data_IF_876748517918
#
_entry.id   IF_876748517918
#
_cell.length_a   1.000
_cell.length_b   1.000
_cell.length_c   1.000
_cell.angle_alpha   90.00
_cell.angle_beta   90.00
_cell.angle_gamma   90.00
#
_symmetry.space_group_name_H-M   'P 1'
#
loop_
_entity.id
_entity.type
_entity.pdbx_description
1 polymer ?
#
# COMPACT_ATOMS: atom_id res chain seq x y z
N UNK A 1 12.93 -50.53 8.58
CA UNK A 1 14.05 -49.67 8.46
C UNK A 1 15.47 -49.47 9.13
N UNK A 2 16.29 -49.51 8.65
CA UNK A 2 17.72 -50.49 8.69
C UNK A 2 18.45 -49.74 9.78
N UNK A 3 19.61 -50.31 10.60
CA UNK A 3 20.71 -49.44 11.73
C UNK A 3 20.98 -48.24 10.82
N UNK A 4 21.64 -48.34 9.91
CA UNK A 4 22.71 -47.01 8.85
C UNK A 4 21.23 -46.08 8.77
N UNK A 5 20.31 -46.28 8.59
CA UNK A 5 18.66 -45.05 8.43
C UNK A 5 18.76 -44.45 9.75
N UNK A 6 18.75 -45.10 10.81
CA UNK A 6 18.66 -44.47 12.18
C UNK A 6 20.11 -43.77 12.22
N UNK A 7 21.37 -44.21 12.43
CA UNK A 7 22.56 -43.83 12.18
C UNK A 7 22.65 -42.38 11.46
N UNK A 8 22.74 -42.27 10.16
CA UNK A 8 22.57 -40.89 9.49
C UNK A 8 21.15 -40.22 9.59
N UNK A 9 20.00 -40.77 10.61
CA UNK A 9 18.87 -39.85 10.90
C UNK A 9 19.87 -38.84 12.15
N UNK A 10 19.89 -39.61 12.81
CA UNK A 10 21.02 -39.25 14.05
C UNK A 10 22.03 -37.71 13.59
N UNK A 11 22.76 -38.14 12.84
CA UNK A 11 24.10 -37.45 12.44
C UNK A 11 23.64 -36.19 11.71
N UNK A 12 21.98 -36.32 11.26
CA UNK A 12 21.21 -35.17 10.46
C UNK A 12 20.58 -34.36 11.69
N UNK A 13 19.94 -35.19 12.54
CA UNK A 13 19.53 -34.41 13.90
C UNK A 13 20.66 -33.29 14.37
N UNK A 14 22.08 -33.99 14.54
CA UNK A 14 22.91 -33.26 15.59
C UNK A 14 23.71 -31.97 14.85
N UNK A 15 23.67 -32.22 13.26
CA UNK A 15 23.93 -31.12 12.55
C UNK A 15 22.90 -29.67 12.53
N UNK A 16 21.96 -30.28 12.41
CA UNK A 16 20.80 -29.45 12.21
C UNK A 16 20.47 -28.88 13.58
N UNK A 17 20.68 -29.38 14.98
CA UNK A 17 20.91 -29.35 16.34
C UNK A 17 22.58 -27.94 16.77
N UNK A 18 23.40 -28.25 16.07
CA UNK A 18 24.68 -27.32 15.92
C UNK A 18 24.26 -26.05 15.49
N UNK A 19 23.55 -26.22 13.78
CA UNK A 19 23.81 -25.08 13.29
C UNK A 19 22.26 -23.75 13.44
N UNK A 20 21.80 -24.69 14.31
CA UNK A 20 20.27 -23.59 15.48
C UNK A 20 20.96 -23.03 16.74
N UNK A 21 21.93 -23.94 17.02
CA UNK A 21 22.81 -22.88 18.59
C UNK A 21 23.45 -21.86 17.92
N UNK A 22 24.49 -22.17 17.30
CA UNK A 22 25.09 -21.32 16.12
C UNK A 22 24.61 -20.17 15.84
N UNK A 23 23.25 -20.15 15.02
CA UNK A 23 22.77 -18.65 14.84
C UNK A 23 21.79 -18.06 16.13
N UNK A 24 21.24 -18.91 16.91
CA UNK A 24 20.85 -18.54 18.54
C UNK A 24 21.88 -17.43 18.78
N UNK A 25 23.17 -18.15 18.93
CA UNK A 25 23.84 -17.47 19.62
C UNK A 25 24.58 -16.29 18.80
N UNK A 26 24.10 -16.01 17.33
CA UNK A 26 24.57 -15.23 16.49
C UNK A 26 23.73 -14.21 16.74
N UNK A 27 22.28 -14.34 17.41
CA UNK A 27 21.11 -13.71 17.57
C UNK A 27 21.80 -12.50 18.84
N UNK A 28 21.86 -11.48 18.25
CA UNK A 28 22.57 -10.66 19.50
C UNK A 28 20.96 -9.92 19.37
N UNK A 29 20.40 -10.22 20.70
CA UNK A 29 19.40 -9.37 21.76
C UNK A 29 19.86 -7.87 22.07
N UNK A 30 20.68 -7.59 21.96
CA UNK A 30 21.39 -6.32 22.53
C UNK A 30 20.87 -5.00 21.68
N UNK A 31 20.78 -5.39 20.23
CA UNK A 31 20.35 -4.37 19.22
C UNK A 31 19.02 -3.81 19.40
N UNK A 32 18.38 -4.08 20.44
CA UNK A 32 16.74 -3.04 20.62
C UNK A 32 16.90 -2.58 22.01
N UNK A 33 17.10 -1.22 22.43
CA UNK A 33 16.70 -0.36 23.78
C UNK A 33 16.24 0.98 22.83
N UNK A 34 14.84 1.18 23.66
CA UNK A 34 14.15 2.07 23.36
C UNK A 34 15.22 3.34 24.41
N UNK A 35 16.02 4.42 23.36
CA UNK A 35 16.29 5.35 24.15
C UNK A 35 15.37 7.22 24.22
N UNK A 36 14.94 6.56 25.69
CA UNK A 36 14.09 7.97 25.81
C UNK A 36 12.68 7.40 26.85
N UNK A 37 11.97 8.59 27.85
CA UNK A 37 10.69 7.92 28.65
C UNK A 37 10.05 8.02 27.29
N UNK A 38 8.86 6.78 27.84
CA UNK A 38 8.02 6.65 26.54
C UNK A 38 6.31 7.84 26.84
N UNK A 39 6.31 8.23 25.44
CA UNK A 39 5.49 9.32 24.78
C UNK A 39 3.88 9.15 25.69
N UNK A 40 3.84 9.68 26.55
CA UNK A 40 2.25 9.92 26.61
C UNK A 40 1.20 10.13 25.63
N UNK A 41 0.34 9.76 24.59
CA UNK A 41 -0.03 10.40 23.37
C UNK A 41 -1.48 10.77 24.40
N UNK A 42 -1.86 11.82 24.86
CA UNK A 42 -2.74 12.23 25.93
C UNK A 42 -3.87 13.01 24.07
N UNK A 43 -5.06 12.23 24.14
CA UNK A 43 -5.89 12.47 22.97
C UNK A 43 -6.98 13.11 23.94
N UNK A 44 -6.91 14.69 23.55
CA UNK A 44 -7.67 15.81 23.29
C UNK A 44 -8.90 15.45 22.33
N UNK A 45 -10.53 14.88 23.08
CA UNK A 45 -11.75 14.59 21.99
C UNK A 45 -12.05 16.55 21.54
N UNK A 46 -11.88 16.86 20.48
CA UNK A 46 -13.59 17.95 20.23
C UNK A 46 -13.25 18.02 19.30
N UNK A 47 -14.75 18.12 18.73
CA UNK A 47 -15.03 17.79 17.76
C UNK A 47 -15.26 19.29 16.30
N UNK A 48 -15.04 18.62 15.38
CA UNK A 48 -15.45 19.54 14.24
C UNK A 48 -14.88 21.11 13.75
N UNK A 49 -13.96 21.15 12.56
CA UNK A 49 -14.59 22.13 11.56
C UNK A 49 -13.70 21.41 10.22
N UNK A 50 -14.50 21.82 9.26
CA UNK A 50 -13.52 21.79 8.30
C UNK A 50 -12.55 22.67 7.85
N UNK A 51 -11.08 21.96 8.09
CA UNK A 51 -10.02 22.61 7.64
C UNK A 51 -8.94 22.11 6.60
N UNK A 52 -8.54 22.99 5.68
CA UNK A 52 -7.59 22.77 5.14
C UNK A 52 -6.03 22.57 5.96
N UNK A 53 -6.26 21.26 6.29
CA UNK A 53 -5.04 21.22 7.72
C UNK A 53 -3.77 20.92 6.63
N UNK A 54 -2.80 21.67 6.89
CA UNK A 54 -1.34 21.79 7.10
C UNK A 54 -0.66 20.79 7.92
N UNK A 55 -0.89 19.27 7.80
CA UNK A 55 -0.48 18.63 8.57
C UNK A 55 1.24 18.58 8.59
N UNK A 56 1.91 18.60 9.39
CA UNK A 56 3.36 18.81 10.10
C UNK A 56 3.78 17.54 9.58
N UNK A 57 5.06 16.98 9.74
CA UNK A 57 5.41 15.83 9.19
C UNK A 57 5.31 14.64 10.25
N UNK A 58 4.08 14.61 10.22
CA UNK A 58 3.82 12.73 10.74
C UNK A 58 3.59 11.42 9.81
N UNK A 59 4.75 10.98 9.54
CA UNK A 59 4.66 10.26 9.03
C UNK A 59 3.80 9.20 8.67
N UNK A 60 2.69 9.04 9.98
CA UNK A 60 1.48 8.55 10.04
C UNK A 60 0.18 9.07 9.94
N UNK A 61 -0.64 9.01 9.41
CA UNK A 61 -2.42 9.43 9.39
C UNK A 61 -3.26 8.47 9.68
N UNK A 62 -4.01 8.58 9.97
CA UNK A 62 -5.23 7.15 10.03
C UNK A 62 -6.23 7.80 10.44
N UNK A 63 -7.08 7.30 10.33
CA UNK A 63 -8.84 7.55 10.83
C UNK A 63 -9.10 9.03 9.41
N UNK A 64 -9.23 9.13 8.27
CA UNK A 64 -9.18 10.01 7.48
C UNK A 64 -10.40 9.44 6.52
N UNK A 65 -11.25 10.32 6.86
CA UNK A 65 -12.42 10.55 6.41
C UNK A 65 -13.09 11.52 5.89
N UNK A 66 -13.87 11.36 4.73
CA UNK A 66 -14.35 12.95 4.13
C UNK A 66 -13.79 14.07 3.68
N UNK A 67 -12.42 13.68 3.49
CA UNK A 67 -11.21 14.95 3.29
C UNK A 67 -10.15 14.73 2.02
N UNK A 68 -9.37 16.05 1.78
CA UNK A 68 -8.69 16.28 1.12
C UNK A 68 -7.50 16.32 1.85
N UNK A 69 -6.48 15.79 2.07
CA UNK A 69 -5.14 15.69 2.12
C UNK A 69 -3.99 15.88 1.18
N UNK A 70 -3.38 16.91 1.28
CA UNK A 70 -2.21 17.02 0.24
C UNK A 70 -0.91 16.76 1.56
N UNK A 71 0.01 16.23 1.11
CA UNK A 71 1.17 15.86 1.88
C UNK A 71 2.21 17.12 1.18
N UNK A 72 2.65 18.49 2.04
CA UNK A 72 3.19 19.10 1.68
C UNK A 72 4.75 19.32 1.86
N UNK A 73 4.77 19.01 3.14
CA UNK A 73 6.62 18.51 3.68
C UNK A 73 7.27 17.16 3.48
N UNK A 74 8.21 16.86 3.41
CA UNK A 74 8.97 15.71 2.79
C UNK A 74 8.84 14.53 4.23
N UNK A 75 8.50 13.61 3.68
CA UNK A 75 8.68 12.65 4.69
C UNK A 75 8.95 11.69 4.25
N UNK A 76 10.20 10.94 4.73
CA UNK A 76 10.50 9.68 4.35
C UNK A 76 9.80 8.17 4.40
N UNK A 77 9.03 7.91 4.91
CA UNK A 77 8.18 6.90 4.98
C UNK A 77 6.69 7.76 5.49
N UNK A 78 5.80 7.24 4.29
CA UNK A 78 4.54 7.80 4.70
C UNK A 78 3.68 6.44 4.89
N UNK A 79 2.62 6.35 5.90
CA UNK A 79 1.83 5.22 6.61
C UNK A 79 0.53 6.32 6.34
N UNK A 80 -0.54 5.80 5.21
CA UNK A 80 -1.92 5.91 5.76
C UNK A 80 -2.74 4.86 6.45
N UNK A 81 -3.11 4.96 7.13
CA UNK A 81 -3.93 3.57 7.35
C UNK A 81 -5.77 4.24 7.06
N UNK A 82 -6.58 3.15 7.20
CA UNK A 82 -8.04 3.62 7.85
C UNK A 82 -8.48 4.98 7.45
N UNK A 83 -8.40 4.99 5.82
CA UNK A 83 -8.85 6.30 5.29
C UNK A 83 -10.51 5.79 4.21
N UNK A 84 -11.07 6.67 4.04
CA UNK A 84 -12.25 6.74 3.50
C UNK A 84 -12.96 7.61 2.47
N UNK A 85 -13.60 7.80 1.51
CA UNK A 85 -14.27 9.04 0.90
C UNK A 85 -13.14 10.20 0.98
N UNK A 86 -12.05 9.83 0.77
CA UNK A 86 -10.88 10.58 0.64
C UNK A 86 -9.94 11.07 -0.58
N UNK A 87 -9.83 11.96 -0.76
CA UNK A 87 -8.74 12.51 -1.95
C UNK A 87 -7.18 12.46 -1.74
N UNK A 88 -6.42 12.05 -1.62
CA UNK A 88 -4.94 12.09 -1.31
C UNK A 88 -4.05 12.51 -2.12
N UNK A 89 -3.18 13.10 -1.80
CA UNK A 89 -1.90 13.71 -2.94
C UNK A 89 -0.73 13.61 -2.16
N UNK A 90 0.40 13.38 -3.23
CA UNK A 90 1.73 13.41 -2.46
C UNK A 90 2.69 13.67 -3.76
N UNK A 91 3.61 14.61 -3.41
CA UNK A 91 3.98 14.63 -5.33
C UNK A 91 5.46 15.28 -4.80
N UNK A 92 5.96 13.50 -4.95
CA UNK A 92 7.74 13.32 -4.37
C UNK A 92 7.71 13.84 -2.82
N UNK A 93 7.06 13.78 -2.28
CA UNK A 93 7.35 14.47 -0.81
C UNK A 93 7.42 13.16 0.27
N UNK A 94 7.83 11.97 -0.37
CA UNK A 94 7.86 10.48 0.15
C UNK A 94 9.04 9.75 -0.44
N UNK A 95 9.87 9.05 -0.35
CA UNK A 95 10.69 7.96 -0.47
C UNK A 95 10.13 6.45 -0.66
N UNK A 96 8.88 6.45 0.62
CA UNK A 96 7.50 5.18 0.33
C UNK A 96 7.02 5.10 0.82
N UNK A 97 5.77 4.72 0.25
CA UNK A 97 4.07 4.98 0.84
C UNK A 97 3.40 4.03 0.88
N UNK A 98 3.25 3.85 2.00
CA UNK A 98 2.19 2.32 2.63
C UNK A 98 0.99 2.80 2.96
N UNK A 99 0.00 1.84 2.74
CA UNK A 99 -1.40 2.25 2.43
C UNK A 99 -2.06 1.39 3.06
N UNK A 100 -2.82 1.13 3.90
CA UNK A 100 -3.23 0.12 4.41
C UNK A 100 -4.91 0.24 5.46
N UNK A 101 -5.90 -0.27 4.55
CA UNK A 101 -7.38 -0.47 4.99
C UNK A 101 -8.00 0.64 4.40
N UNK A 102 -8.45 0.69 3.18
CA UNK A 102 -9.00 2.18 2.46
C UNK A 102 -10.27 1.88 1.52
N UNK A 103 -11.13 2.81 1.45
CA UNK A 103 -12.05 2.54 0.53
C UNK A 103 -12.60 3.43 0.23
N UNK A 104 -13.67 3.75 -1.14
CA UNK A 104 -13.80 4.78 -2.07
C UNK A 104 -13.56 6.23 -1.89
N UNK A 105 -12.05 6.02 -2.68
CA UNK A 105 -11.38 6.99 -1.84
C UNK A 105 -9.63 7.11 -3.55
N UNK A 106 -9.77 8.30 -3.67
CA UNK A 106 -8.88 8.77 -4.90
C UNK A 106 -7.48 8.82 -4.13
N UNK A 107 -6.63 8.35 -4.66
CA UNK A 107 -5.01 8.62 -4.18
C UNK A 107 -3.85 8.96 -5.24
N UNK A 108 -3.41 9.82 -5.38
CA UNK A 108 -2.62 10.08 -6.32
C UNK A 108 -1.02 10.50 -5.15
N UNK A 109 -0.38 9.48 -5.85
CA UNK A 109 1.45 9.73 -5.64
C UNK A 109 2.11 9.43 -6.87
N UNK A 110 2.92 10.47 -6.68
CA UNK A 110 4.19 10.72 -7.25
C UNK A 110 5.62 10.74 -6.58
N UNK A 111 6.07 9.65 -6.75
CA UNK A 111 7.25 9.16 -5.75
C UNK A 111 8.35 8.97 -6.28
N UNK A 112 9.27 8.80 -6.07
CA UNK A 112 10.67 7.83 -6.74
C UNK A 112 11.10 6.09 -6.15
N UNK A 113 10.30 6.29 -5.20
CA UNK A 113 10.47 5.15 -4.18
C UNK A 113 9.16 4.14 -4.87
N UNK A 114 8.45 3.33 -3.48
CA UNK A 114 8.11 2.32 -3.54
C UNK A 114 6.75 2.79 -2.77
N UNK A 115 5.55 2.02 -3.23
CA UNK A 115 4.47 2.16 -3.25
C UNK A 115 4.13 0.61 -2.72
N UNK A 116 3.05 0.42 -1.63
CA UNK A 116 2.91 -0.60 -0.93
C UNK A 116 1.22 -0.44 -0.34
N UNK A 117 0.51 -1.13 -1.19
CA UNK A 117 -1.12 -0.99 -0.94
C UNK A 117 -1.72 -2.09 -0.44
N UNK A 118 -2.27 -2.33 0.75
CA UNK A 118 -3.09 -3.41 1.25
C UNK A 118 -4.35 -2.89 1.90
N UNK A 119 -5.37 -4.20 1.26
CA UNK A 119 -6.77 -3.91 1.82
C UNK A 119 -7.44 -2.23 1.36
N UNK A 120 -7.50 -2.28 0.21
CA UNK A 120 -8.02 -1.27 -0.75
C UNK A 120 -9.23 -1.66 -1.57
N UNK A 121 -10.57 -0.90 -1.65
CA UNK A 121 -11.61 -1.27 -2.18
C UNK A 121 -12.02 -0.26 -2.79
N UNK A 122 -12.79 -0.60 -4.29
CA UNK A 122 -13.50 0.85 -4.55
C UNK A 122 -12.45 2.29 -4.37
N UNK A 123 -11.04 1.63 -5.04
CA UNK A 123 -10.32 2.76 -4.81
C UNK A 123 -10.17 3.17 -6.49
N UNK A 124 -9.01 4.53 -6.64
CA UNK A 124 -8.72 5.12 -7.47
C UNK A 124 -7.18 5.26 -7.47
N UNK A 125 -6.14 4.70 -8.07
CA UNK A 125 -5.02 5.03 -7.67
C UNK A 125 -3.99 4.91 -8.74
N UNK A 126 -3.78 6.90 -8.75
CA UNK A 126 -2.95 7.49 -9.32
C UNK A 126 -1.50 7.31 -9.39
N UNK A 127 -0.68 6.02 -9.70
CA UNK A 127 0.68 5.97 -8.87
C UNK A 127 1.75 6.19 -10.02
N UNK A 128 3.09 6.85 -9.58
CA UNK A 128 4.12 7.38 -10.64
C UNK A 128 4.98 6.84 -9.37
N UNK A 129 5.65 5.88 -9.66
CA UNK A 129 6.72 5.19 -8.85
C UNK A 129 7.48 4.16 -9.22
N UNK A 130 8.70 3.74 -8.56
CA UNK A 130 9.67 2.76 -8.81
C UNK A 130 8.86 1.28 -8.55
N UNK A 131 7.83 1.24 -7.63
CA UNK A 131 7.48 -0.41 -7.38
C UNK A 131 6.13 -0.27 -6.97
N UNK A 132 5.47 -0.78 -7.61
CA UNK A 132 4.13 -0.78 -6.61
C UNK A 132 3.51 -2.38 -6.48
N UNK A 133 3.32 -2.54 -5.60
CA UNK A 133 2.92 -3.83 -4.69
C UNK A 133 1.11 -4.03 -4.31
N UNK A 134 0.82 -4.55 -4.50
CA UNK A 134 -0.64 -4.45 -4.48
C UNK A 134 -1.17 -5.80 -3.70
N UNK A 135 -1.78 -5.44 -2.46
CA UNK A 135 -2.20 -6.93 -1.50
C UNK A 135 -3.52 -7.05 -1.13
N UNK A 136 -4.60 -8.00 -1.75
CA UNK A 136 -5.97 -7.85 -1.28
C UNK A 136 -6.73 -6.32 -1.44
N UNK A 137 -6.69 -6.23 -2.81
CA UNK A 137 -7.25 -4.90 -3.41
C UNK A 137 -8.35 -5.36 -4.39
N UNK A 138 -9.51 -4.88 -4.08
CA UNK A 138 -10.84 -5.34 -4.70
C UNK A 138 -11.64 -4.17 -5.55
N UNK A 139 -12.10 -4.60 -6.72
CA UNK A 139 -12.88 -3.49 -7.34
C UNK A 139 -12.17 -1.86 -7.21
N UNK A 140 -11.04 -2.01 -7.77
CA UNK A 140 -10.05 -0.23 -8.03
C UNK A 140 -9.64 -0.80 -9.44
N UNK A 141 -9.46 0.82 -9.36
CA UNK A 141 -8.50 1.21 -10.68
C UNK A 141 -7.16 1.60 -10.22
N UNK A 142 -6.15 1.55 -11.12
CA UNK A 142 -4.74 1.90 -11.45
C UNK A 142 -4.35 2.64 -12.36
N UNK A 143 -3.87 3.81 -12.25
CA UNK A 143 -3.50 4.45 -13.30
C UNK A 143 -2.32 5.16 -13.43
N UNK A 144 -1.09 4.05 -14.04
CA UNK A 144 0.04 4.17 -13.49
C UNK A 144 1.00 3.81 -14.96
N UNK A 145 2.53 4.73 -15.24
CA UNK A 145 3.25 4.27 -16.07
C UNK A 145 4.83 3.66 -15.65
N UNK A 146 4.43 2.64 -14.99
CA UNK A 146 5.31 1.96 -14.15
C UNK A 146 6.47 1.18 -15.26
N UNK A 147 7.66 0.95 -15.23
CA UNK A 147 8.14 0.49 -16.12
C UNK A 147 8.67 -0.82 -15.68
N UNK A 148 8.58 -0.89 -13.84
CA UNK A 148 8.56 -2.73 -13.54
C UNK A 148 7.18 -3.01 -13.67
N UNK A 149 7.28 -4.33 -13.25
CA UNK A 149 6.09 -5.18 -12.94
C UNK A 149 5.68 -4.36 -11.80
N UNK A 150 4.54 -4.57 -11.90
CA UNK A 150 3.17 -4.33 -10.76
C UNK A 150 3.16 -6.02 -9.91
N UNK A 151 3.43 -6.24 -8.73
CA UNK A 151 2.83 -7.11 -8.13
C UNK A 151 2.03 -6.61 -7.40
N UNK A 152 1.14 -7.83 -7.98
CA UNK A 152 -0.54 -7.93 -6.89
C UNK A 152 -0.56 -9.57 -6.26
N UNK A 153 -1.18 -9.81 -4.93
CA UNK A 153 -1.61 -10.64 -4.46
C UNK A 153 -2.77 -10.39 -3.92
N UNK A 154 -3.76 -11.81 -3.70
CA UNK A 154 -4.95 -11.61 -3.32
C UNK A 154 -6.04 -10.62 -3.73
N UNK A 155 -5.59 -10.36 -5.22
CA UNK A 155 -6.31 -9.17 -5.75
C UNK A 155 -7.79 -9.56 -6.47
N UNK A 156 -8.52 -8.52 -6.73
CA UNK A 156 -9.74 -9.08 -7.38
C UNK A 156 -10.43 -8.23 -7.73
N UNK A 157 -10.94 -8.34 -9.43
CA UNK A 157 -11.46 -6.86 -10.12
C UNK A 157 -10.89 -5.36 -10.45
N UNK A 158 -8.94 -6.21 -10.53
CA UNK A 158 -8.17 -4.79 -10.39
C UNK A 158 -7.96 -4.49 -11.77
N UNK A 159 -8.12 -2.85 -12.66
CA UNK A 159 -8.23 -2.87 -13.74
C UNK A 159 -6.78 -1.16 -13.56
N UNK A 160 -6.41 -1.71 -14.78
CA UNK A 160 -5.58 -0.64 -15.14
C UNK A 160 -5.21 -0.36 -16.07
N UNK A 161 -4.89 1.35 -15.92
CA UNK A 161 -4.44 2.17 -17.28
C UNK A 161 -3.46 2.64 -17.43
N UNK A 162 -2.53 2.86 -19.03
CA UNK A 162 -1.49 2.99 -19.13
C UNK A 162 -0.10 2.10 -18.77
N UNK A 163 0.89 2.64 -19.32
CA UNK A 163 1.59 1.83 -19.72
C UNK A 163 2.42 0.62 -18.41
N UNK A 164 1.65 -0.44 -18.15
CA UNK A 164 2.03 -1.52 -16.61
C UNK A 164 1.93 -2.78 -17.46
N UNK A 165 2.89 -3.55 -16.70
CA UNK A 165 3.47 -4.83 -16.65
C UNK A 165 2.90 -5.56 -15.37
N UNK A 166 1.65 -6.77 -15.50
CA UNK A 166 1.05 -7.13 -13.83
C UNK A 166 1.62 -8.94 -13.70
N UNK A 167 2.57 -8.56 -12.65
CA UNK A 167 2.87 -10.02 -11.84
C UNK A 167 1.89 -10.68 -11.06
N UNK A 168 0.58 -11.35 -11.33
CA UNK A 168 -0.14 -11.86 -10.72
C UNK A 168 0.02 -13.14 -10.00
N UNK A 169 0.09 -13.10 -8.40
CA UNK A 169 0.32 -14.06 -7.76
C UNK A 169 -0.43 -14.97 -7.07
N UNK A 170 -1.68 -15.13 -7.50
CA UNK A 170 -3.12 -15.55 -7.41
C UNK A 170 -3.46 -15.85 -8.70
N UNK A 171 -2.70 -15.63 -9.68
CA UNK A 171 -3.00 -16.84 -11.09
C UNK A 171 -2.53 -18.05 -11.10
N UNK A 172 -4.16 -18.44 -11.20
CA UNK A 172 -4.71 -20.01 -11.28
C UNK A 172 -4.64 -20.27 -12.69
N UNK A 173 -4.16 -20.80 -13.57
CA UNK A 173 -4.53 -21.44 -15.05
C UNK A 173 -6.20 -21.75 -15.09
N UNK A 174 -6.85 -21.97 -13.99
CA UNK A 174 -7.95 -21.99 -14.47
C UNK A 174 -9.27 -21.31 -14.00
N UNK A 175 -9.02 -19.89 -13.40
CA UNK A 175 -9.93 -18.64 -13.36
C UNK A 175 -9.84 -17.48 -14.04
N UNK A 176 -11.28 -16.39 -14.21
CA UNK A 176 -10.63 -15.22 -14.85
C UNK A 176 -9.55 -14.43 -14.27
N UNK A 177 -9.00 -13.77 -15.14
CA UNK A 177 -7.83 -13.29 -14.28
C UNK A 177 -8.31 -12.00 -13.74
N UNK A 178 -7.11 -11.68 -12.30
CA UNK A 178 -7.83 -11.05 -11.22
C UNK A 178 -7.71 -9.33 -11.71
N UNK A 179 -7.41 -9.27 -12.72
CA UNK A 179 -7.25 -7.76 -13.81
C UNK A 179 -7.89 -7.54 -15.07
N UNK A 180 -7.90 -6.84 -14.95
CA UNK A 180 -7.96 -6.11 -17.23
C UNK A 180 -7.53 -4.80 -17.03
N UNK A 181 -7.22 -4.57 -18.46
CA UNK A 181 -6.68 -3.47 -18.70
C UNK A 181 -8.01 -2.30 -19.50
N UNK A 182 -7.84 -0.81 -19.01
CA UNK A 182 -8.91 0.09 -19.46
C UNK A 182 -8.07 1.10 -20.09
N UNK A 183 -8.50 1.70 -21.31
CA UNK A 183 -7.86 3.30 -21.47
C UNK A 183 -9.16 3.79 -20.77
N UNK A 184 -7.88 4.86 -20.08
CA UNK A 184 -8.26 6.09 -19.34
C UNK A 184 -7.26 6.85 -19.68
N UNK A 185 -7.90 8.25 -20.60
CA UNK A 185 -6.73 9.57 -20.25
C UNK A 185 -6.38 10.04 -19.15
N UNK A 186 -5.24 10.05 -18.86
CA UNK A 186 -4.62 10.56 -17.44
C UNK A 186 -5.37 12.10 -17.43
N UNK A 187 -5.13 12.85 -18.25
CA UNK A 187 -5.62 13.90 -18.17
C UNK A 187 -7.19 14.36 -17.92
N UNK A 188 -8.17 13.50 -17.99
CA UNK A 188 -9.66 13.30 -17.62
C UNK A 188 -9.47 13.54 -16.18
N UNK A 189 -8.33 12.95 -15.67
CA UNK A 189 -8.35 12.88 -14.06
C UNK A 189 -7.64 14.18 -13.38
N UNK A 190 -7.27 15.27 -14.19
CA UNK A 190 -6.59 16.34 -13.77
C UNK A 190 -7.23 17.22 -12.46
N UNK A 191 -8.55 16.95 -12.08
CA UNK A 191 -9.51 17.94 -11.44
C UNK A 191 -9.16 17.25 -9.95
N UNK A 192 -8.83 16.07 -9.85
CA UNK A 192 -8.38 15.64 -8.73
C UNK A 192 -7.11 16.83 -8.12
N UNK A 193 -6.63 17.63 -8.54
CA UNK A 193 -5.85 18.38 -8.48
C UNK A 193 -6.62 19.55 -7.76
N UNK A 194 -7.55 19.90 -8.25
CA UNK A 194 -8.68 21.10 -7.06
C UNK A 194 -9.20 20.86 -6.28
N UNK A 195 -10.16 21.60 -5.45
CA UNK A 195 -11.04 21.43 -4.56
C UNK A 195 -11.07 20.02 -4.19
N UNK A 196 -11.89 19.68 -2.95
CA UNK A 196 -12.81 18.50 -2.65
C UNK A 196 -13.94 18.88 -2.94
N UNK A 197 -14.25 17.99 -3.56
CA UNK A 197 -15.91 17.77 -4.20
C UNK A 197 -15.92 16.12 -4.24
N UNK A 198 -17.59 15.82 -3.50
CA UNK A 198 -17.66 14.78 -2.93
C UNK A 198 -18.54 13.80 -4.22
N UNK A 199 -19.53 15.15 -5.08
CA UNK A 199 -20.13 14.37 -6.23
C UNK A 199 -19.35 14.26 -7.13
N UNK A 200 -18.08 14.74 -7.81
CA UNK A 200 -17.47 14.86 -8.54
C UNK A 200 -16.24 13.15 -8.49
N UNK A 201 -16.02 13.07 -6.95
CA UNK A 201 -15.17 11.83 -6.13
C UNK A 201 -16.30 10.72 -6.43
N UNK A 202 -17.56 11.02 -6.20
CA UNK A 202 -18.39 9.82 -6.60
C UNK A 202 -18.95 9.13 -8.39
N UNK A 203 -18.81 10.08 -8.93
CA UNK A 203 -18.91 10.23 -10.35
C UNK A 203 -17.82 9.76 -10.98
N UNK A 204 -16.27 9.93 -10.38
CA UNK A 204 -14.97 9.63 -10.84
C UNK A 204 -14.99 7.96 -10.20
N UNK A 205 -15.35 7.90 -9.15
CA UNK A 205 -15.68 6.08 -8.79
C UNK A 205 -16.33 5.20 -9.67
N UNK A 206 -17.23 5.95 -10.34
CA UNK A 206 -18.21 5.50 -11.06
C UNK A 206 -17.12 4.75 -12.20
N UNK A 207 -15.96 5.32 -12.98
CA UNK A 207 -15.78 4.68 -13.45
C UNK A 207 -14.70 3.32 -13.32
N UNK A 208 -14.71 3.12 -12.40
CA UNK A 208 -14.74 1.45 -11.72
C UNK A 208 -15.58 0.39 -12.25
N UNK A 209 -16.75 1.04 -12.55
CA UNK A 209 -17.77 0.12 -12.82
C UNK A 209 -17.86 0.17 -14.91
N UNK A 210 -18.05 1.32 -15.10
CA UNK A 210 -18.13 2.09 -16.58
C UNK A 210 -17.56 1.56 -17.50
N UNK A 211 -15.95 1.05 -17.12
CA UNK A 211 -14.93 0.48 -18.14
C UNK A 211 -15.30 -1.23 -18.17
N UNK A 212 -16.43 -1.60 -18.59
CA UNK A 212 -16.53 -2.82 -19.21
C UNK A 212 -16.58 -3.43 -20.38
#
# INVERSE_FOLDING_TARGET
MTNYDKQKTRELINSLSRLLEAKKSSMDTSKFKFKGAPIILQTDNSPTKNLNIQVGPKPYMENIFDQRIEIQSPVNHLLLKQFERCIVLNHKNSSSVNLQTGANSILRFDIDGTISATGLTNCIVLANCHQLRLHNITNSLVVSDITTNVIMENCMNVKFSGAVNVDDFNFNFTNSQNYSYVEIERESLDWINGQYDADLLQQTLGLIHDCS
#
